data_IF_953291040290
#
_entry.id   IF_953291040290
#
_cell.length_a   1.000
_cell.length_b   1.000
_cell.length_c   1.000
_cell.angle_alpha   90.00
_cell.angle_beta   90.00
_cell.angle_gamma   90.00
#
_symmetry.space_group_name_H-M   'P 1'
#
loop_
_entity.id
_entity.type
_entity.pdbx_description
1 polymer ?
#
# COMPACT_ATOMS: atom_id res chain seq x y z
N UNK A 1 -2.60 -39.80 1.68
CA UNK A 1 -3.17 -39.24 3.10
C UNK A 1 -4.85 -38.80 2.77
N UNK A 2 -5.86 -39.12 3.55
CA UNK A 2 -7.31 -38.49 3.08
C UNK A 2 -7.30 -36.93 3.85
N UNK A 3 -7.21 -36.01 2.77
CA UNK A 3 -7.22 -34.62 3.28
C UNK A 3 -8.62 -34.34 3.27
N UNK A 4 -9.67 -35.25 3.43
CA UNK A 4 -11.27 -34.46 3.57
C UNK A 4 -11.64 -35.22 5.03
N UNK A 5 -11.03 -36.23 5.46
CA UNK A 5 -10.88 -36.98 7.08
C UNK A 5 -9.89 -36.15 7.82
N UNK A 6 -8.94 -35.62 7.32
CA UNK A 6 -8.26 -34.60 8.11
C UNK A 6 -8.70 -33.21 8.47
N UNK A 7 -10.32 -32.78 7.61
CA UNK A 7 -10.70 -31.62 7.78
C UNK A 7 -9.63 -30.50 7.19
N UNK A 8 -8.85 -30.68 6.03
CA UNK A 8 -8.01 -29.77 5.54
C UNK A 8 -8.68 -28.38 4.31
N UNK A 9 -8.75 -27.06 4.95
CA UNK A 9 -8.79 -26.06 4.69
C UNK A 9 -7.76 -25.28 4.13
N UNK A 10 -7.92 -24.70 2.71
CA UNK A 10 -6.98 -23.66 1.96
C UNK A 10 -7.50 -22.92 1.19
N UNK A 11 -6.87 -21.26 1.23
CA UNK A 11 -7.18 -20.17 0.91
C UNK A 11 -5.96 -19.77 0.04
N UNK A 12 -6.28 -18.75 -0.25
CA UNK A 12 -5.53 -18.84 -1.92
C UNK A 12 -5.49 -16.88 -1.76
N UNK A 13 -4.17 -15.92 -1.55
CA UNK A 13 -4.11 -14.53 -1.63
C UNK A 13 -3.19 -14.15 -2.84
N UNK A 14 -3.77 -13.16 -3.65
CA UNK A 14 -2.87 -13.29 -5.04
C UNK A 14 -2.77 -11.56 -5.27
N UNK A 15 -1.07 -10.86 -4.77
CA UNK A 15 -1.24 -10.02 -5.61
C UNK A 15 -0.27 -9.73 -6.41
N UNK A 16 -0.93 -8.79 -7.56
CA UNK A 16 -0.40 -8.57 -8.99
C UNK A 16 0.16 -6.68 -9.40
N UNK A 17 0.79 -6.69 -9.83
CA UNK A 17 1.47 -5.07 -10.14
C UNK A 17 0.35 -4.52 -11.63
N UNK A 18 0.12 -3.58 -11.62
CA UNK A 18 -0.74 -3.19 -12.83
C UNK A 18 0.52 -2.56 -13.47
N UNK A 19 0.77 -2.43 -14.81
CA UNK A 19 1.44 -1.65 -15.77
C UNK A 19 1.01 -0.22 -16.46
N UNK A 20 0.76 0.41 -15.69
CA UNK A 20 -0.48 1.51 -15.57
C UNK A 20 0.44 2.91 -16.32
N UNK A 21 0.23 3.63 -17.20
CA UNK A 21 0.93 4.72 -17.33
C UNK A 21 1.58 5.22 -15.99
N UNK A 22 0.91 5.70 -15.01
CA UNK A 22 1.19 6.13 -13.42
C UNK A 22 0.22 5.38 -12.58
N UNK A 23 1.13 5.78 -11.22
CA UNK A 23 0.96 5.03 -10.37
C UNK A 23 -0.75 5.43 -9.35
N UNK A 24 -1.30 4.83 -8.86
CA UNK A 24 -1.95 4.66 -8.17
C UNK A 24 -2.86 6.15 -7.91
N UNK A 25 -2.12 7.03 -7.29
CA UNK A 25 -2.52 8.20 -6.42
C UNK A 25 -1.58 9.31 -7.00
N UNK A 26 -0.64 9.30 -7.86
CA UNK A 26 0.15 10.77 -8.39
C UNK A 26 0.43 10.24 -9.67
N UNK A 27 1.38 10.96 -10.19
CA UNK A 27 1.48 10.86 -11.81
C UNK A 27 2.58 10.24 -11.69
N UNK A 28 3.54 9.83 -10.98
CA UNK A 28 4.99 9.16 -11.31
C UNK A 28 4.40 8.03 -11.64
N UNK A 29 5.68 7.75 -12.70
CA UNK A 29 5.84 6.05 -13.69
C UNK A 29 6.00 5.32 -12.70
N UNK A 30 5.13 4.13 -13.41
CA UNK A 30 5.25 2.69 -12.13
C UNK A 30 6.55 1.83 -12.76
N UNK A 31 7.86 2.62 -13.07
CA UNK A 31 9.05 1.88 -13.31
C UNK A 31 9.76 1.74 -11.84
N UNK A 32 10.54 1.04 -11.49
CA UNK A 32 12.03 0.86 -10.33
C UNK A 32 12.88 1.74 -11.06
N UNK A 33 13.03 2.34 -10.72
CA UNK A 33 14.54 3.28 -10.57
C UNK A 33 16.12 2.19 -10.24
N UNK A 34 16.76 2.35 -11.05
CA UNK A 34 17.89 1.42 -11.43
C UNK A 34 19.12 2.67 -10.99
N UNK A 35 18.98 3.24 -10.86
CA UNK A 35 20.04 5.02 -10.85
C UNK A 35 20.32 4.86 -9.33
N UNK A 36 21.41 5.39 -8.44
CA UNK A 36 21.63 5.88 -7.50
C UNK A 36 20.54 7.09 -7.16
N UNK A 37 19.98 6.92 -6.02
CA UNK A 37 18.85 8.39 -5.19
C UNK A 37 19.81 9.90 -5.46
N UNK A 38 18.78 10.32 -6.25
CA UNK A 38 19.24 11.75 -5.64
C UNK A 38 19.45 12.27 -4.29
N UNK A 39 18.54 11.47 -3.65
CA UNK A 39 17.64 11.95 -2.44
C UNK A 39 17.65 11.38 -1.36
N UNK A 40 18.38 11.16 0.19
CA UNK A 40 17.62 9.99 0.83
C UNK A 40 17.32 11.27 1.81
N UNK A 41 16.06 10.46 2.98
CA UNK A 41 15.25 11.31 3.69
C UNK A 41 15.22 10.33 5.02
N UNK A 42 14.78 10.60 6.33
CA UNK A 42 14.90 9.77 7.65
C UNK A 42 13.21 10.10 7.51
N UNK A 43 12.57 9.11 7.84
CA UNK A 43 11.59 9.20 9.01
C UNK A 43 11.65 7.57 10.09
N UNK A 44 10.41 8.27 11.34
CA UNK A 44 10.42 7.30 12.69
C UNK A 44 8.71 7.47 12.41
N UNK A 45 8.11 6.04 12.06
CA UNK A 45 6.84 6.44 12.29
C UNK A 45 6.42 6.09 14.09
N UNK A 46 5.14 6.29 13.85
CA UNK A 46 4.53 5.90 15.38
C UNK A 46 2.74 5.77 15.69
N UNK A 47 3.22 4.62 16.35
CA UNK A 47 1.36 4.36 16.66
C UNK A 47 0.45 5.73 16.79
N UNK A 48 -0.86 5.09 17.03
CA UNK A 48 -1.60 6.17 16.58
C UNK A 48 -2.84 5.44 18.14
N UNK A 49 -3.55 6.24 18.84
CA UNK A 49 -4.31 6.06 19.77
C UNK A 49 -5.87 5.95 18.76
N UNK A 50 -6.43 4.62 19.43
CA UNK A 50 -7.96 4.61 19.03
C UNK A 50 -8.86 5.89 19.88
N UNK A 51 -9.79 5.66 19.49
CA UNK A 51 -10.89 6.62 20.31
C UNK A 51 -11.11 6.07 21.82
N UNK A 52 -10.33 5.02 22.37
CA UNK A 52 -10.33 4.73 23.66
C UNK A 52 -9.16 4.79 24.52
N UNK A 53 -8.34 5.44 23.61
CA UNK A 53 -6.98 5.54 24.25
C UNK A 53 -5.87 4.09 23.82
N UNK A 54 -6.62 3.34 23.60
CA UNK A 54 -5.91 1.91 23.30
C UNK A 54 -4.83 2.17 22.07
N UNK A 55 -3.75 1.61 21.91
CA UNK A 55 -2.84 1.28 20.69
C UNK A 55 -2.81 -0.02 20.05
N UNK A 56 -3.21 -0.18 18.82
CA UNK A 56 -3.17 -1.62 18.78
C UNK A 56 -1.45 -2.08 19.03
N UNK A 57 -1.92 -3.58 19.27
CA UNK A 57 -0.53 -4.37 20.21
C UNK A 57 0.47 -4.67 18.88
N UNK A 58 0.48 -4.54 18.01
CA UNK A 58 1.40 -5.12 16.40
C UNK A 58 1.66 -4.02 16.11
N UNK A 59 1.03 -2.20 16.18
CA UNK A 59 1.51 -1.38 16.19
C UNK A 59 2.38 -1.32 17.01
N UNK A 60 2.56 -1.26 18.45
CA UNK A 60 3.23 -1.03 19.49
C UNK A 60 4.96 -2.13 19.44
N UNK A 61 4.19 -2.74 18.74
CA UNK A 61 5.49 -4.23 18.71
C UNK A 61 6.43 -3.00 17.87
N UNK A 62 5.73 -2.80 16.80
CA UNK A 62 7.17 -2.24 15.75
C UNK A 62 7.76 -1.21 15.87
N UNK A 63 6.75 -0.47 16.42
CA UNK A 63 7.13 0.69 17.13
C UNK A 63 8.65 0.42 18.16
N UNK A 64 8.43 -0.16 19.16
CA UNK A 64 9.25 -0.63 20.18
C UNK A 64 10.98 -1.20 19.91
N UNK A 65 10.44 -1.65 18.20
CA UNK A 65 11.85 -2.12 18.08
C UNK A 65 12.59 -0.51 17.33
N UNK A 66 12.09 0.60 17.76
CA UNK A 66 12.77 1.81 17.48
C UNK A 66 13.42 2.19 16.29
N UNK A 67 12.58 1.65 15.32
CA UNK A 67 13.98 1.91 13.54
C UNK A 67 13.17 3.51 13.20
N UNK A 68 14.56 3.69 12.49
CA UNK A 68 14.35 5.01 11.88
C UNK A 68 14.44 3.96 10.56
N UNK A 69 13.84 4.84 9.51
CA UNK A 69 13.58 4.18 8.19
C UNK A 69 14.03 5.01 7.51
N UNK A 70 15.25 4.58 6.61
CA UNK A 70 15.74 6.01 5.37
C UNK A 70 15.32 5.45 4.06
N UNK A 71 14.24 6.85 3.39
CA UNK A 71 13.37 6.18 2.45
C UNK A 71 14.62 6.54 1.49
N UNK A 72 14.70 6.33 0.33
CA UNK A 72 15.81 6.67 -1.32
C UNK A 72 14.42 7.28 -2.14
N UNK A 73 14.95 8.67 -2.75
CA UNK A 73 13.95 9.26 -3.84
C UNK A 73 14.67 9.65 -4.71
N UNK A 74 14.24 9.93 -6.03
CA UNK A 74 14.51 10.64 -7.50
C UNK A 74 13.64 11.36 -8.46
N UNK A 75 14.00 12.30 -8.87
CA UNK A 75 12.80 12.87 -9.40
C UNK A 75 12.01 12.52 -10.80
N UNK A 76 12.70 11.12 -11.36
CA UNK A 76 12.16 10.35 -12.42
C UNK A 76 10.90 9.43 -11.78
N UNK A 77 11.24 9.28 -10.94
CA UNK A 77 10.01 8.18 -10.27
C UNK A 77 9.29 8.87 -8.81
N UNK A 78 9.65 9.72 -8.41
CA UNK A 78 9.28 10.30 -7.21
C UNK A 78 8.32 11.10 -7.13
N UNK A 79 7.86 11.61 -6.45
CA UNK A 79 7.00 13.17 -5.82
C UNK A 79 6.39 13.17 -4.39
N UNK A 80 5.76 14.73 -3.76
CA UNK A 80 5.54 14.71 -2.68
C UNK A 80 4.65 13.88 -2.09
N UNK A 81 3.93 13.09 -3.08
CA UNK A 81 2.60 12.08 -2.43
C UNK A 81 3.49 10.83 -2.09
N UNK A 82 4.40 10.82 -2.69
CA UNK A 82 5.43 9.51 -2.20
C UNK A 82 6.24 10.22 -0.79
N UNK A 83 6.43 11.19 -0.80
CA UNK A 83 7.39 11.30 0.49
C UNK A 83 6.40 11.76 1.73
N UNK A 84 5.38 11.69 1.45
CA UNK A 84 4.14 12.09 2.50
C UNK A 84 4.36 13.59 2.83
N UNK A 85 4.29 14.43 1.64
CA UNK A 85 4.94 15.84 1.10
C UNK A 85 3.26 16.30 0.80
N UNK A 86 2.89 15.54 0.46
CA UNK A 86 1.56 16.47 -0.55
C UNK A 86 0.18 15.58 -0.29
N UNK A 87 -1.29 15.96 -0.40
CA UNK A 87 -2.40 15.21 -0.68
C UNK A 87 -2.07 14.26 -1.72
N UNK A 88 -2.59 13.39 -1.32
CA UNK A 88 -2.34 11.99 -2.68
C UNK A 88 -3.71 12.27 -3.66
N UNK A 89 -3.08 12.45 -5.26
CA UNK A 89 -3.96 12.91 -6.28
C UNK A 89 -5.21 11.88 -6.06
N UNK A 90 -6.29 12.02 -7.28
CA UNK A 90 -7.31 11.14 -7.95
C UNK A 90 -7.24 9.70 -7.69
N UNK A 91 -7.44 8.76 -7.62
CA UNK A 91 -7.52 7.36 -7.82
C UNK A 91 -7.69 6.94 -9.31
N UNK A 92 -6.00 6.58 -10.18
CA UNK A 92 -5.79 6.21 -11.14
C UNK A 92 -7.51 5.60 -12.00
N UNK A 93 -7.52 6.32 -12.75
CA UNK A 93 -8.50 5.55 -13.82
C UNK A 93 -8.19 4.79 -14.82
N UNK A 94 -7.02 4.43 -14.95
CA UNK A 94 -6.30 3.11 -15.55
C UNK A 94 -6.49 2.35 -14.91
N UNK A 95 -5.90 2.20 -13.69
CA UNK A 95 -6.22 1.52 -12.80
C UNK A 95 -7.24 1.03 -12.12
N UNK A 96 -8.29 1.27 -12.69
CA UNK A 96 -9.80 0.94 -11.87
C UNK A 96 -10.15 0.59 -13.24
N UNK A 97 -9.87 0.62 -14.42
CA UNK A 97 -10.36 0.11 -15.73
C UNK A 97 -9.94 -1.42 -15.55
N UNK A 98 -8.69 -1.27 -15.46
CA UNK A 98 -8.25 -2.56 -15.40
C UNK A 98 -9.00 -3.44 -14.49
N UNK A 99 -8.46 -3.02 -13.01
CA UNK A 99 -9.42 -3.39 -11.93
C UNK A 99 -10.70 -4.38 -12.14
N UNK A 100 -11.99 -3.64 -12.60
CA UNK A 100 -12.79 -3.84 -12.95
C UNK A 100 -13.22 -4.60 -14.02
N UNK A 101 -12.10 -4.82 -15.65
CA UNK A 101 -11.96 -5.72 -16.30
C UNK A 101 -11.89 -7.34 -15.42
N UNK A 102 -10.81 -6.95 -14.91
CA UNK A 102 -10.53 -8.40 -13.96
C UNK A 102 -11.57 -8.63 -13.04
N UNK A 103 -12.11 -7.76 -12.46
CA UNK A 103 -13.44 -8.49 -11.60
C UNK A 103 -14.41 -8.87 -12.61
N UNK A 104 -14.84 -8.86 -13.71
CA UNK A 104 -15.43 -9.17 -14.68
C UNK A 104 -15.12 -10.56 -15.02
N UNK A 105 -14.01 -10.12 -15.41
CA UNK A 105 -13.40 -12.09 -15.75
C UNK A 105 -13.60 -13.21 -14.99
N UNK A 106 -13.18 -12.58 -13.53
CA UNK A 106 -13.19 -13.46 -12.58
C UNK A 106 -14.90 -13.93 -12.21
N UNK A 107 -15.76 -13.40 -12.74
CA UNK A 107 -16.94 -13.12 -12.17
C UNK A 107 -17.64 -13.32 -11.46
N UNK A 108 -16.57 -11.50 -10.49
CA UNK A 108 -16.91 -11.21 -9.33
C UNK A 108 -18.14 -10.33 -9.96
N UNK A 109 -19.15 -9.38 -8.52
CA UNK A 109 -19.43 -8.08 -8.66
C UNK A 109 -18.59 -6.75 -8.86
N UNK A 110 -19.07 -6.18 -9.44
CA UNK A 110 -18.52 -4.77 -8.90
C UNK A 110 -19.33 -3.89 -7.94
N UNK A 111 -18.92 -2.96 -7.12
CA UNK A 111 -19.68 -2.23 -5.92
C UNK A 111 -19.71 -0.74 -7.23
N UNK A 112 -20.76 0.00 -6.55
CA UNK A 112 -21.11 1.39 -7.44
C UNK A 112 -20.40 2.26 -7.17
N UNK A 113 -19.55 2.05 -6.08
CA UNK A 113 -18.90 3.54 -5.83
C UNK A 113 -17.19 2.29 -4.67
N UNK A 114 -16.08 3.28 -4.84
CA UNK A 114 -14.87 3.22 -4.58
C UNK A 114 -14.73 3.79 -3.26
N UNK A 115 -14.44 3.59 -2.25
CA UNK A 115 -14.35 4.11 -1.07
C UNK A 115 -12.29 3.92 -0.36
N UNK A 116 -11.50 4.70 -0.98
CA UNK A 116 -10.44 4.73 -0.08
C UNK A 116 -10.50 5.25 1.12
N UNK A 117 -9.63 3.04 1.75
CA UNK A 117 -9.48 3.80 3.12
C UNK A 117 -8.11 3.35 3.62
N UNK A 118 -7.60 3.25 4.97
CA UNK A 118 -6.19 3.33 4.73
C UNK A 118 -5.97 2.07 6.27
N UNK A 119 -5.42 1.27 5.62
CA UNK A 119 -4.42 0.41 6.51
C UNK A 119 -3.40 0.63 7.06
N UNK A 120 -3.46 0.36 8.17
CA UNK A 120 -2.23 0.95 8.99
C UNK A 120 -0.77 0.08 8.73
N UNK A 121 0.02 0.64 8.12
CA UNK A 121 1.35 -0.35 8.24
C UNK A 121 2.73 0.07 8.46
N UNK A 122 3.31 -0.20 9.55
CA UNK A 122 4.23 0.83 10.53
C UNK A 122 5.68 -0.01 10.50
N UNK A 123 6.09 -0.96 9.33
CA UNK A 123 6.96 -1.52 9.34
C UNK A 123 8.15 -0.58 8.46
N UNK A 124 7.41 0.53 8.02
CA UNK A 124 8.44 1.14 7.23
C UNK A 124 8.80 1.21 5.65
N UNK A 125 7.42 0.13 5.17
CA UNK A 125 7.33 0.02 3.57
C UNK A 125 6.54 1.38 2.95
N UNK A 126 5.70 2.36 3.61
CA UNK A 126 4.91 3.10 3.70
C UNK A 126 4.95 4.43 4.33
N UNK A 127 5.57 5.64 3.53
CA UNK A 127 6.29 6.68 3.95
C UNK A 127 4.92 7.27 5.06
N UNK A 128 3.59 7.02 4.86
CA UNK A 128 2.63 7.48 5.00
C UNK A 128 2.16 6.80 6.57
N UNK A 129 2.81 5.85 6.82
CA UNK A 129 2.61 4.67 7.88
C UNK A 129 1.11 4.34 7.44
N UNK A 130 0.71 4.36 6.39
CA UNK A 130 -0.45 3.48 6.10
C UNK A 130 -0.31 2.84 4.40
N UNK A 131 -1.41 2.05 3.97
CA UNK A 131 -1.02 1.88 2.70
C UNK A 131 -2.71 1.52 2.39
N UNK A 132 -3.19 2.68 1.35
CA UNK A 132 -4.07 3.03 0.53
C UNK A 132 -4.49 1.85 0.02
N UNK A 133 -5.94 1.37 0.42
CA UNK A 133 -6.39 0.35 -0.54
C UNK A 133 -8.26 0.53 -0.62
N UNK A 134 -9.38 -0.03 -1.23
CA UNK A 134 -10.23 0.22 -1.45
C UNK A 134 -11.01 -1.25 -1.21
#
# INVERSE_FOLDING_TARGET
MDYRAVGLKVGVEIHRQLDTGHKLFCDCPTILSTKPPTVAFERRLRPTQSELGQIDPAALFEFHKGKTVTYEADPETTCLVELDEEPPHLLNPEAVDVALTMSMLLHAKPLDEIHVMRKVVIDGSNTTGFQRTA
#
